data_IF_869703517510
#
_entry.id   IF_869703517510
#
_cell.length_a   1.000
_cell.length_b   1.000
_cell.length_c   1.000
_cell.angle_alpha   90.00
_cell.angle_beta   90.00
_cell.angle_gamma   90.00
#
_symmetry.space_group_name_H-M   'P 1'
#
loop_
_entity.id
_entity.type
_entity.pdbx_description
1 polymer ?
#
# COMPACT_ATOMS: atom_id res chain seq x y z
N UNK A 1 -11.30 5.03 7.91
CA UNK A 1 -9.68 4.32 7.58
C UNK A 1 -8.97 5.34 6.96
N UNK A 2 -7.88 5.22 7.27
CA UNK A 2 -6.78 6.15 6.87
C UNK A 2 -5.39 4.92 6.49
N UNK A 3 -4.88 5.05 5.15
CA UNK A 3 -3.63 4.40 4.87
C UNK A 3 -2.58 5.31 4.52
N UNK A 4 -1.85 4.80 4.97
CA UNK A 4 -0.34 6.08 4.65
C UNK A 4 0.67 5.23 3.70
N UNK A 5 0.82 5.87 2.74
CA UNK A 5 2.04 5.12 2.15
C UNK A 5 3.11 5.79 1.37
N UNK A 6 4.33 5.42 1.27
CA UNK A 6 5.38 6.27 0.84
C UNK A 6 5.44 5.86 -0.58
N UNK A 7 4.91 4.57 -1.44
CA UNK A 7 5.27 4.34 -2.53
C UNK A 7 4.49 5.27 -3.63
N UNK A 8 5.45 5.68 -4.06
CA UNK A 8 5.01 6.84 -5.44
C UNK A 8 4.19 6.21 -6.21
N UNK A 9 5.20 4.96 -6.81
CA UNK A 9 5.00 3.99 -7.80
C UNK A 9 3.03 3.04 -7.73
N UNK A 10 3.15 2.44 -6.59
CA UNK A 10 1.73 2.15 -5.70
C UNK A 10 0.46 3.59 -5.96
N UNK A 11 0.95 4.23 -5.40
CA UNK A 11 -0.25 5.71 -5.48
C UNK A 11 -0.36 5.72 -7.23
N UNK A 12 0.39 6.07 -8.10
CA UNK A 12 0.40 6.29 -9.25
C UNK A 12 -0.13 4.92 -9.95
N UNK A 13 -0.27 3.76 -9.69
CA UNK A 13 -0.33 2.38 -10.19
C UNK A 13 -2.05 2.62 -9.42
N UNK A 14 -2.38 3.22 -8.16
CA UNK A 14 -3.98 3.14 -8.52
C UNK A 14 -4.49 4.32 -8.74
N UNK A 15 -4.04 5.16 -9.30
CA UNK A 15 -4.38 6.10 -10.06
C UNK A 15 -4.51 6.20 -11.70
N UNK A 16 -4.04 5.02 -11.98
CA UNK A 16 -4.04 4.95 -13.62
C UNK A 16 -4.86 3.46 -13.75
N UNK A 17 -5.64 3.69 -14.62
CA UNK A 17 -6.01 2.48 -15.68
C UNK A 17 -5.28 1.78 -17.09
N UNK A 18 -4.18 1.82 -16.75
CA UNK A 18 -3.09 1.13 -17.34
C UNK A 18 -2.96 -0.04 -17.56
N UNK A 19 -2.91 -1.04 -18.37
CA UNK A 19 -2.27 -2.58 -18.05
C UNK A 19 -0.97 -3.12 -17.78
N UNK A 20 -0.86 -2.68 -17.08
CA UNK A 20 1.01 -3.39 -16.80
C UNK A 20 1.11 -5.01 -16.24
N UNK A 21 1.64 -5.05 -16.23
CA UNK A 21 2.23 -6.80 -15.04
C UNK A 21 1.61 -6.39 -13.59
N UNK A 22 0.94 -6.77 -12.89
CA UNK A 22 0.64 -6.59 -11.26
C UNK A 22 -0.93 -5.91 -11.43
N UNK A 23 -1.56 -5.66 -12.39
CA UNK A 23 -2.68 -4.97 -12.22
C UNK A 23 -4.13 -5.88 -11.89
N UNK A 24 -3.51 -6.88 -11.46
CA UNK A 24 -4.02 -8.21 -10.55
C UNK A 24 -4.18 -7.21 -9.31
N UNK A 25 -3.47 -7.05 -8.41
CA UNK A 25 -3.16 -6.40 -7.25
C UNK A 25 -4.09 -5.07 -6.87
N UNK A 26 -3.94 -3.86 -7.73
CA UNK A 26 -4.77 -2.87 -7.99
C UNK A 26 -6.20 -2.94 -8.24
N UNK A 27 -6.51 -4.37 -8.64
CA UNK A 27 -7.95 -4.69 -8.98
C UNK A 27 -8.42 -4.76 -7.83
N UNK A 28 -7.81 -6.05 -7.00
CA UNK A 28 -7.88 -6.45 -5.66
C UNK A 28 -7.92 -5.67 -4.77
N UNK A 29 -7.07 -4.70 -4.67
CA UNK A 29 -7.18 -3.14 -3.91
C UNK A 29 -8.92 -2.35 -3.94
N UNK A 30 -8.76 -2.41 -5.50
CA UNK A 30 -10.35 -1.66 -5.56
C UNK A 30 -11.42 -2.42 -5.02
N UNK A 31 -11.34 -3.81 -5.34
CA UNK A 31 -12.14 -4.65 -4.33
C UNK A 31 -12.43 -4.79 -3.21
N UNK A 32 -11.80 -4.44 -2.18
CA UNK A 32 -11.27 -4.34 -0.99
C UNK A 32 -11.79 -2.67 -0.34
N UNK A 33 -11.24 -1.95 -1.23
CA UNK A 33 -12.38 -0.32 -1.08
C UNK A 33 -13.43 -0.19 -1.31
N UNK A 34 -14.12 -0.83 -1.93
CA UNK A 34 -15.58 -0.98 -2.41
C UNK A 34 -16.36 -1.57 -1.28
N UNK A 35 -15.63 -3.00 -0.80
CA UNK A 35 -16.32 -3.54 0.16
C UNK A 35 -16.19 -2.37 1.23
N UNK A 36 -15.38 -1.75 1.98
CA UNK A 36 -14.94 -0.63 3.16
C UNK A 36 -16.08 0.35 2.48
N UNK A 37 -16.53 0.73 1.21
CA UNK A 37 -17.10 1.72 1.09
C UNK A 37 -18.67 1.38 1.31
N UNK A 38 -18.94 -0.19 1.06
CA UNK A 38 -20.43 -0.48 0.74
C UNK A 38 -20.63 -0.27 2.31
N UNK A 39 -19.72 -0.71 3.91
CA UNK A 39 -19.55 -0.75 4.62
C UNK A 39 -19.82 0.62 5.16
N UNK A 40 -19.72 1.68 4.21
CA UNK A 40 -19.95 3.27 4.88
C UNK A 40 -18.67 3.55 5.73
N UNK A 41 -17.38 2.52 5.76
CA UNK A 41 -16.19 3.04 6.22
C UNK A 41 -15.57 3.73 4.65
N UNK A 42 -14.96 4.93 5.11
CA UNK A 42 -14.17 5.76 3.77
C UNK A 42 -13.13 5.76 4.51
N UNK A 43 -12.04 5.31 2.80
CA UNK A 43 -11.09 5.10 2.89
C UNK A 43 -9.92 6.14 2.54
N UNK A 44 -9.28 6.93 2.74
CA UNK A 44 -8.35 7.86 2.85
C UNK A 44 -6.85 7.37 2.69
N UNK A 45 -6.49 7.41 1.57
CA UNK A 45 -4.90 7.18 1.20
C UNK A 45 -4.06 8.49 1.25
N UNK A 46 -3.34 8.66 2.21
CA UNK A 46 -2.22 9.46 1.61
C UNK A 46 -0.88 9.39 2.08
N UNK A 47 0.39 9.76 0.73
CA UNK A 47 1.31 9.84 0.44
C UNK A 47 1.96 10.41 2.09
N UNK A 48 3.31 10.02 2.30
CA UNK A 48 4.27 10.50 3.10
C UNK A 48 5.62 10.14 2.50
N UNK A 49 6.12 11.22 2.51
CA UNK A 49 7.53 10.75 2.57
C UNK A 49 8.40 10.29 2.76
N UNK A 50 9.13 9.06 2.17
CA UNK A 50 10.10 8.38 2.37
C UNK A 50 11.70 8.71 3.31
N UNK A 51 11.76 8.16 4.32
CA UNK A 51 13.11 8.33 4.72
C UNK A 51 13.04 9.97 5.22
N UNK A 52 12.70 10.44 5.88
CA UNK A 52 12.14 11.71 6.73
C UNK A 52 11.69 11.43 8.13
N UNK A 53 11.70 10.75 8.76
CA UNK A 53 12.00 10.05 10.18
C UNK A 53 10.31 9.97 10.68
N UNK A 54 9.61 9.46 9.79
CA UNK A 54 8.04 9.58 10.04
C UNK A 54 8.00 8.55 11.22
N UNK A 55 8.22 8.58 12.00
CA UNK A 55 9.04 7.03 13.19
C UNK A 55 7.83 6.33 12.42
N UNK A 56 6.65 6.23 12.65
CA UNK A 56 5.52 5.01 12.06
C UNK A 56 6.26 4.32 10.52
N UNK A 57 6.06 5.25 9.51
CA UNK A 57 6.85 4.72 8.44
C UNK A 57 8.16 3.80 8.61
N UNK A 58 9.22 4.57 9.54
CA UNK A 58 10.51 3.46 9.73
C UNK A 58 10.47 2.14 10.49
N UNK A 59 9.05 2.03 11.01
CA UNK A 59 8.84 0.97 11.86
C UNK A 59 8.37 0.03 10.91
N UNK A 60 7.64 0.23 10.23
CA UNK A 60 7.24 -0.92 9.31
C UNK A 60 7.77 -0.82 8.03
N UNK A 61 8.51 -0.42 7.59
CA UNK A 61 9.71 0.00 6.52
C UNK A 61 11.15 -1.26 7.29
N UNK A 62 11.19 -1.39 8.56
CA UNK A 62 12.01 -1.99 9.30
C UNK A 62 11.43 -3.78 9.62
N UNK A 63 10.14 -3.85 9.68
CA UNK A 63 9.26 -5.00 9.79
C UNK A 63 9.42 -5.22 8.26
N UNK A 64 8.65 -4.95 7.47
CA UNK A 64 9.10 -5.23 5.93
C UNK A 64 9.95 -5.89 5.63
N UNK A 65 11.36 -5.36 5.95
CA UNK A 65 12.84 -6.05 5.40
C UNK A 65 13.13 -7.51 5.74
N UNK A 66 11.93 -7.05 7.27
CA UNK A 66 12.83 -8.60 8.49
C UNK A 66 11.77 -9.48 7.90
N UNK A 67 10.70 -9.02 7.53
CA UNK A 67 9.87 -10.47 6.48
C UNK A 67 10.41 -11.20 5.72
N UNK A 68 10.97 -10.61 4.87
CA UNK A 68 11.14 -10.73 3.78
C UNK A 68 12.77 -11.48 3.90
N UNK A 69 13.44 -11.01 4.61
CA UNK A 69 14.74 -12.12 5.02
C UNK A 69 14.35 -13.20 5.81
N UNK A 70 13.07 -13.37 6.73
CA UNK A 70 12.41 -14.04 7.88
C UNK A 70 11.58 -15.38 6.49
N UNK A 71 11.26 -14.95 5.68
CA UNK A 71 11.14 -16.07 4.64
C UNK A 71 12.05 -16.17 3.14
N UNK A 72 13.19 -16.25 3.98
CA UNK A 72 14.12 -16.80 2.98
C UNK A 72 14.42 -18.66 3.24
N UNK A 73 13.47 -19.24 3.08
CA UNK A 73 13.51 -20.94 3.05
C UNK A 73 13.21 -21.30 2.11
N UNK A 74 14.12 -21.66 0.85
CA UNK A 74 14.10 -22.97 0.12
C UNK A 74 12.64 -23.02 -0.84
#
# INVERSE_FOLDING_TARGET
>A
AALLMDSQAAILALQSDQTKSGRYLVNEFHRQARLLQAKRRPLWIRRVPGHISVHGNEMIDAEAKLAVQGSSTA
#
